data_IF_787575644941
#
_entry.id   IF_787575644941
#
_cell.length_a   1.000
_cell.length_b   1.000
_cell.length_c   1.000
_cell.angle_alpha   90.00
_cell.angle_beta   90.00
_cell.angle_gamma   90.00
#
_symmetry.space_group_name_H-M   'P 1'
#
loop_
_entity.id
_entity.type
_entity.pdbx_description
1 polymer ?
#
# COMPACT_ATOMS: atom_id res chain seq x y z
N UNK A 1 21.96 17.81 12.33
CA UNK A 1 20.87 18.57 11.78
C UNK A 1 19.69 18.68 12.34
N UNK A 2 19.42 20.03 12.78
CA UNK A 2 17.91 20.17 13.57
C UNK A 2 17.05 19.68 12.19
N UNK A 3 16.23 19.24 13.01
CA UNK A 3 14.86 18.83 11.86
C UNK A 3 13.73 20.42 11.42
N UNK A 4 13.80 20.48 10.52
CA UNK A 4 12.96 21.50 10.21
C UNK A 4 11.83 21.67 10.93
N UNK A 5 11.62 22.95 11.17
CA UNK A 5 10.19 23.17 11.99
C UNK A 5 8.73 22.95 10.89
N UNK A 6 7.98 22.17 11.07
CA UNK A 6 6.72 22.08 10.36
C UNK A 6 5.82 22.51 11.44
N UNK A 7 4.30 22.09 10.54
CA UNK A 7 2.95 22.36 11.75
C UNK A 7 3.24 21.12 12.92
N UNK A 8 4.02 19.77 12.33
CA UNK A 8 4.00 18.37 12.88
C UNK A 8 5.11 18.24 13.90
N UNK A 9 6.01 19.48 14.20
CA UNK A 9 7.40 19.07 15.15
C UNK A 9 7.14 19.07 16.51
N UNK A 10 7.57 18.14 17.06
CA UNK A 10 7.29 17.56 18.30
C UNK A 10 5.49 16.89 18.39
N UNK A 11 5.37 16.23 17.19
CA UNK A 11 4.33 15.78 17.36
C UNK A 11 4.21 14.62 17.38
N UNK A 12 3.56 13.63 18.07
CA UNK A 12 3.41 11.96 18.00
C UNK A 12 2.27 11.80 17.06
N UNK A 13 2.70 10.77 16.23
CA UNK A 13 1.98 10.69 15.29
C UNK A 13 1.49 8.55 15.57
N UNK A 14 0.32 8.17 15.48
CA UNK A 14 0.35 6.83 15.74
C UNK A 14 0.30 5.92 14.62
N UNK A 15 0.65 5.15 14.17
CA UNK A 15 0.76 4.17 12.85
C UNK A 15 -0.57 2.73 13.36
N UNK A 16 -1.44 2.82 12.68
CA UNK A 16 -1.93 1.74 13.22
C UNK A 16 -1.70 0.18 12.85
N UNK A 17 -0.23 -0.44 13.05
CA UNK A 17 0.26 -1.82 12.33
C UNK A 17 0.53 -2.65 13.85
N UNK A 18 0.22 -3.77 13.39
CA UNK A 18 0.90 -4.88 14.64
C UNK A 18 2.11 -5.53 14.39
N UNK A 19 2.75 -5.10 12.79
CA UNK A 19 4.17 -6.09 12.48
C UNK A 19 5.09 -4.82 12.04
N UNK A 20 5.66 -3.40 13.30
CA UNK A 20 6.91 -2.91 12.48
C UNK A 20 6.92 -2.11 11.46
N UNK A 21 4.91 -2.09 11.19
CA UNK A 21 4.75 -0.95 9.93
C UNK A 21 5.48 0.84 10.74
N UNK A 22 5.35 0.66 11.82
CA UNK A 22 5.91 2.80 12.25
C UNK A 22 7.53 2.33 11.95
N UNK A 23 8.35 1.61 11.78
CA UNK A 23 9.67 1.51 11.46
C UNK A 23 9.78 2.28 10.04
N UNK A 24 8.68 1.53 9.16
CA UNK A 24 8.88 2.07 7.58
C UNK A 24 8.86 3.66 7.42
N UNK A 25 7.88 4.59 8.70
CA UNK A 25 7.53 5.87 8.78
C UNK A 25 8.79 6.46 9.13
N UNK A 26 9.29 6.17 10.15
CA UNK A 26 10.19 6.68 11.62
C UNK A 26 10.81 7.43 11.03
N UNK A 27 12.00 7.21 9.59
CA UNK A 27 13.03 8.11 9.70
C UNK A 27 12.32 9.51 8.55
N UNK A 28 11.16 8.78 7.75
CA UNK A 28 10.69 10.23 6.58
C UNK A 28 9.95 11.42 7.69
N UNK A 29 9.21 10.69 8.96
CA UNK A 29 8.42 11.56 9.36
C UNK A 29 9.63 12.48 10.42
N UNK A 30 10.50 11.51 10.85
CA UNK A 30 11.47 12.22 11.87
C UNK A 30 12.15 13.71 10.98
N UNK A 31 12.51 12.96 10.00
CA UNK A 31 13.36 14.01 9.14
C UNK A 31 12.90 15.30 8.29
N UNK A 32 11.54 15.11 7.95
CA UNK A 32 10.97 15.79 7.06
C UNK A 32 10.01 16.83 8.25
N UNK A 33 8.96 16.06 9.34
CA UNK A 33 8.33 16.80 9.82
C UNK A 33 8.82 17.44 11.20
N UNK A 34 9.59 16.53 11.58
CA UNK A 34 10.47 16.44 13.12
C UNK A 34 9.40 15.70 14.37
N UNK A 35 8.79 14.86 13.86
CA UNK A 35 7.24 14.24 14.59
C UNK A 35 7.93 13.06 14.72
N UNK A 36 7.41 12.08 15.66
CA UNK A 36 7.69 10.98 16.00
C UNK A 36 6.72 9.42 15.19
N UNK A 37 7.12 8.68 15.17
CA UNK A 37 6.21 7.26 14.84
C UNK A 37 6.43 6.05 15.54
N UNK A 38 4.75 6.08 16.07
CA UNK A 38 5.36 4.32 16.80
C UNK A 38 3.50 4.00 16.46
N UNK A 39 3.64 2.71 17.12
CA UNK A 39 2.41 1.71 17.09
C UNK A 39 1.83 1.93 18.29
N UNK A 40 0.50 1.56 18.39
CA UNK A 40 0.63 1.38 19.58
C UNK A 40 0.33 0.02 20.21
N UNK A 41 0.80 -0.18 21.73
CA UNK A 41 0.69 -1.70 21.94
C UNK A 41 -0.83 -2.40 21.89
N UNK A 42 -0.80 -3.69 21.70
CA UNK A 42 -1.71 -4.73 21.74
C UNK A 42 -3.21 -4.42 20.80
N UNK A 43 -2.65 -3.31 19.68
CA UNK A 43 -3.34 -3.17 18.55
C UNK A 43 -3.72 -4.76 17.68
N UNK A 44 -4.87 -5.52 17.86
CA UNK A 44 -5.19 -6.34 16.86
C UNK A 44 -6.00 -5.70 15.52
N UNK A 45 -4.92 -5.33 14.10
CA UNK A 45 -5.91 -4.98 13.23
C UNK A 45 -6.55 -6.00 12.06
N UNK A 46 -6.01 -6.99 12.85
CA UNK A 46 -6.34 -8.42 11.49
C UNK A 46 -8.14 -8.57 11.90
N UNK A 47 -8.85 -7.84 12.69
CA UNK A 47 -10.31 -7.50 13.13
C UNK A 47 -10.54 -6.84 11.78
N UNK A 48 -9.75 -6.58 10.48
CA UNK A 48 -10.74 -5.64 9.73
C UNK A 48 -10.50 -6.68 8.58
N UNK A 49 -9.68 -7.84 8.32
CA UNK A 49 -9.83 -8.49 7.16
C UNK A 49 -8.19 -9.10 7.38
N UNK A 50 -7.78 -10.05 6.86
CA UNK A 50 -6.10 -10.11 6.81
C UNK A 50 -5.40 -10.72 5.59
N UNK A 51 -4.49 -10.13 4.99
CA UNK A 51 -3.60 -10.58 3.89
C UNK A 51 -4.03 -12.50 3.59
N UNK A 52 -3.97 -12.54 4.66
CA UNK A 52 -3.71 -14.35 4.17
C UNK A 52 -4.58 -15.14 4.35
N UNK A 53 -6.20 -14.55 4.30
CA UNK A 53 -7.67 -15.21 3.62
C UNK A 53 -8.05 -15.50 5.21
N UNK A 54 -7.73 -15.43 6.26
CA UNK A 54 -8.21 -16.01 7.63
C UNK A 54 -9.60 -15.25 8.07
N UNK A 55 -9.59 -13.91 8.02
CA UNK A 55 -11.02 -12.73 7.89
C UNK A 55 -11.18 -12.01 6.89
N UNK A 56 -12.18 -12.44 6.99
CA UNK A 56 -12.95 -11.26 5.34
C UNK A 56 -12.74 -10.17 5.36
N UNK A 57 -12.12 -9.40 4.28
CA UNK A 57 -12.35 -8.10 3.86
C UNK A 57 -13.94 -7.46 3.08
N UNK A 58 -14.72 -7.19 4.17
CA UNK A 58 -15.89 -6.75 3.73
C UNK A 58 -15.59 -4.99 3.33
N UNK A 59 -14.45 -4.22 3.79
CA UNK A 59 -14.44 -2.86 3.73
C UNK A 59 -13.96 -1.92 2.62
N UNK A 60 -13.87 -1.20 1.85
CA UNK A 60 -13.36 -0.63 0.84
C UNK A 60 -11.51 -0.73 1.65
N UNK A 61 -10.39 -0.71 1.12
CA UNK A 61 -9.08 -0.37 1.13
C UNK A 61 -9.53 1.19 2.32
N UNK A 62 -9.99 2.02 1.66
CA UNK A 62 -9.57 3.63 2.04
C UNK A 62 -10.63 3.47 3.54
N UNK A 63 -12.15 2.56 3.94
CA UNK A 63 -12.44 2.67 4.32
C UNK A 63 -11.55 1.78 5.72
N UNK A 64 -11.30 0.71 5.14
CA UNK A 64 -10.02 -0.07 6.49
C UNK A 64 -8.95 0.58 7.04
N UNK A 65 -8.67 1.54 6.57
CA UNK A 65 -7.65 1.95 6.47
C UNK A 65 -7.86 3.22 7.54
N UNK A 66 -9.02 4.10 7.13
CA UNK A 66 -9.62 5.18 8.30
C UNK A 66 -9.86 4.17 9.38
N UNK A 67 -10.51 3.07 9.42
CA UNK A 67 -11.15 2.32 10.66
C UNK A 67 -9.49 2.07 11.91
N UNK A 68 -8.75 1.58 10.78
CA UNK A 68 -7.12 1.44 11.67
C UNK A 68 -6.31 2.68 11.79
N UNK A 69 -6.71 3.58 11.57
CA UNK A 69 -5.92 4.69 11.95
C UNK A 69 -7.14 5.15 12.59
N UNK A 70 -8.23 5.14 13.08
CA UNK A 70 -9.44 5.59 14.06
C UNK A 70 -8.69 4.85 15.29
N UNK A 71 -8.53 3.78 15.22
CA UNK A 71 -8.43 2.77 16.53
C UNK A 71 -7.22 2.89 16.75
N UNK A 72 -6.27 2.57 16.41
CA UNK A 72 -4.62 3.11 16.42
C UNK A 72 -4.96 4.70 17.52
N UNK A 73 -5.30 5.92 16.97
CA UNK A 73 -5.08 6.97 17.78
C UNK A 73 -6.03 6.59 18.99
N UNK A 74 -7.03 6.11 19.14
CA UNK A 74 -7.73 5.88 20.01
C UNK A 74 -7.32 5.13 21.50
N UNK A 75 -6.22 3.58 20.81
CA UNK A 75 -5.73 3.51 22.15
C UNK A 75 -4.04 4.11 22.30
N UNK A 76 -3.29 4.58 21.31
CA UNK A 76 -2.30 5.68 21.74
C UNK A 76 -2.94 6.82 22.40
N UNK A 77 -4.44 7.44 22.43
CA UNK A 77 -4.62 8.71 22.67
C UNK A 77 -4.01 9.53 22.21
N UNK A 78 -3.59 9.66 20.67
CA UNK A 78 -3.24 10.69 19.73
C UNK A 78 -3.81 11.45 18.92
N UNK A 79 -4.21 12.69 18.66
CA UNK A 79 -4.97 13.46 17.61
C UNK A 79 -4.52 13.09 15.74
N UNK A 80 -3.53 12.22 15.86
CA UNK A 80 -2.34 11.71 14.42
C UNK A 80 -2.48 10.28 14.40
N UNK A 81 -3.22 10.15 13.23
CA UNK A 81 -3.03 8.71 12.85
C UNK A 81 -2.73 8.70 11.90
N UNK A 82 -1.98 7.33 11.34
CA UNK A 82 -1.38 6.61 10.00
C UNK A 82 -2.06 5.37 10.04
N UNK A 83 -2.08 4.55 8.75
CA UNK A 83 -2.70 3.46 8.40
C UNK A 83 -2.20 3.16 6.95
N UNK A 84 -1.86 2.11 6.67
CA UNK A 84 -1.45 1.30 5.59
C UNK A 84 -2.45 -0.02 4.98
N UNK A 85 -3.35 0.50 3.87
CA UNK A 85 -3.99 -0.75 3.38
C UNK A 85 -3.65 -1.57 2.11
N UNK A 86 -3.49 -2.40 1.54
CA UNK A 86 -2.95 -3.11 0.63
C UNK A 86 -3.89 -4.24 -0.34
N UNK A 87 -3.57 -4.42 -1.42
CA UNK A 87 -4.59 -5.65 -2.17
C UNK A 87 -3.61 -5.97 -3.54
N UNK A 88 -3.65 -7.27 -3.52
CA UNK A 88 -2.85 -8.03 -4.67
C UNK A 88 -3.65 -8.42 -5.72
N UNK A 89 -3.94 -8.65 -6.68
CA UNK A 89 -5.10 -9.18 -7.78
C UNK A 89 -4.08 -9.65 -9.02
N UNK A 90 -3.72 -10.92 -9.44
CA UNK A 90 -3.88 -11.30 -10.91
C UNK A 90 -5.09 -10.94 -11.52
N UNK A 91 -4.69 -10.79 -13.02
CA UNK A 91 -6.17 -10.23 -13.87
C UNK A 91 -5.88 -11.47 -14.74
N UNK A 92 -5.92 -11.07 -16.26
CA UNK A 92 -6.21 -12.44 -17.41
C UNK A 92 -4.37 -12.54 -17.36
N UNK A 93 -3.74 -11.70 -17.11
CA UNK A 93 -2.45 -11.67 -17.27
C UNK A 93 -1.43 -12.49 -16.03
N UNK A 94 -0.06 -12.99 -16.31
CA UNK A 94 0.68 -13.48 -15.19
C UNK A 94 1.00 -12.12 -14.22
N UNK A 95 0.95 -10.89 -14.63
CA UNK A 95 1.08 -9.57 -14.01
C UNK A 95 0.52 -9.49 -12.76
N UNK A 96 0.54 -9.50 -11.12
CA UNK A 96 0.26 -9.22 -10.28
C UNK A 96 0.46 -7.98 -9.90
N UNK A 97 -1.18 -7.24 -9.96
CA UNK A 97 -1.22 -5.81 -9.60
C UNK A 97 -1.20 -5.41 -8.06
N UNK A 98 -0.58 -4.56 -8.04
CA UNK A 98 -0.31 -3.80 -6.15
C UNK A 98 -1.22 -2.52 -6.11
N UNK A 99 -1.80 -2.81 -5.78
CA UNK A 99 -2.82 -1.04 -4.71
C UNK A 99 -1.90 -1.14 -3.65
N UNK A 100 -1.51 -0.02 -3.05
CA UNK A 100 -1.14 0.29 -1.71
C UNK A 100 -1.75 1.86 -1.63
N UNK A 101 -2.01 2.25 -0.05
CA UNK A 101 -2.65 3.14 0.38
C UNK A 101 -2.13 3.68 1.38
N UNK A 102 -1.96 4.80 2.30
CA UNK A 102 -1.14 5.48 3.07
C UNK A 102 -2.59 6.53 3.51
N UNK A 103 -3.32 5.85 4.54
CA UNK A 103 -3.90 6.85 5.14
C UNK A 103 -3.52 7.75 6.27
N UNK A 104 -3.69 9.43 6.23
CA UNK A 104 -3.28 10.04 8.11
C UNK A 104 -4.45 10.61 8.29
N UNK A 105 -4.49 10.77 9.22
CA UNK A 105 -6.16 11.69 9.94
C UNK A 105 -4.99 12.52 10.30
N UNK A 106 -5.69 13.80 10.99
CA UNK A 106 -5.29 15.27 11.72
C UNK A 106 -6.84 15.57 12.38
N UNK A 107 -7.26 14.76 13.51
CA UNK A 107 -8.43 15.57 14.13
C UNK A 107 -8.55 16.99 14.94
N UNK A 108 -7.10 17.64 15.04
CA UNK A 108 -7.06 18.86 15.15
C UNK A 108 -7.35 19.93 13.90
N UNK A 109 -7.00 19.79 13.18
CA UNK A 109 -7.60 20.41 12.17
C UNK A 109 -8.86 19.74 10.79
N UNK A 110 -8.94 18.37 11.87
CA UNK A 110 -10.02 17.70 10.85
C UNK A 110 -10.12 17.37 9.20
N UNK A 111 -8.47 17.34 9.04
CA UNK A 111 -7.83 16.77 8.03
C UNK A 111 -7.91 15.07 7.86
N UNK A 112 -7.80 14.72 6.51
CA UNK A 112 -7.78 13.18 5.90
C UNK A 112 -7.13 13.24 4.78
N UNK A 113 -5.91 12.43 4.92
CA UNK A 113 -5.01 12.91 3.93
C UNK A 113 -5.16 11.47 3.66
N UNK A 114 -4.90 11.11 2.07
CA UNK A 114 -4.55 10.08 0.90
C UNK A 114 -3.42 9.61 0.08
N UNK A 115 -2.42 8.86 0.21
CA UNK A 115 -1.30 8.91 -0.85
C UNK A 115 -1.42 7.76 -1.28
N UNK A 116 -1.33 7.01 -2.57
CA UNK A 116 -1.55 6.08 -2.96
C UNK A 116 -0.82 5.53 -4.21
N UNK A 117 -0.68 4.03 -4.59
CA UNK A 117 -0.23 3.57 -5.75
C UNK A 117 -0.59 2.55 -6.39
N UNK A 118 -0.14 2.45 -7.31
CA UNK A 118 -1.21 1.02 -8.24
C UNK A 118 -0.05 0.99 -9.30
N UNK A 119 0.84 -0.28 -9.03
CA UNK A 119 2.39 -0.69 -9.91
C UNK A 119 1.91 -2.22 -9.93
N UNK A 120 2.80 -2.88 -10.73
CA UNK A 120 3.10 -4.22 -10.88
C UNK A 120 3.77 -4.34 -9.79
N UNK A 121 3.44 -5.95 -8.77
CA UNK A 121 4.31 -6.57 -8.16
C UNK A 121 5.29 -7.42 -8.89
N UNK A 122 6.77 -6.92 -8.20
CA UNK A 122 7.96 -8.03 -8.57
C UNK A 122 7.66 -9.35 -8.31
N UNK A 123 6.83 -9.68 -7.19
CA UNK A 123 6.35 -11.44 -7.34
C UNK A 123 5.09 -11.50 -8.24
N UNK A 124 5.46 -12.96 -8.61
CA UNK A 124 4.32 -13.64 -9.12
C UNK A 124 3.06 -13.90 -9.04
N UNK A 125 1.91 -14.57 -9.14
CA UNK A 125 1.10 -15.34 -8.33
C UNK A 125 1.49 -16.45 -7.69
N UNK A 126 0.78 -17.06 -7.11
CA UNK A 126 0.74 -18.46 -6.61
C UNK A 126 0.81 -19.44 -7.78
N UNK A 127 1.46 -20.44 -7.24
CA UNK A 127 1.97 -21.95 -8.40
C UNK A 127 1.34 -22.56 -7.83
N UNK A 128 0.47 -23.69 -8.18
CA UNK A 128 0.31 -24.86 -7.75
C UNK A 128 1.54 -26.16 -7.96
N UNK A 129 1.58 -26.96 -7.23
CA UNK A 129 2.82 -27.75 -6.87
C UNK A 129 2.02 -29.20 -6.89
N UNK A 130 3.31 -30.37 -7.51
CA UNK A 130 2.46 -31.95 -7.67
C UNK A 130 4.12 -32.61 -6.92
N UNK A 131 4.52 -31.98 -6.51
CA UNK A 131 5.65 -32.90 -5.82
C UNK A 131 6.08 -31.61 -4.99
N UNK A 132 6.57 -32.18 -3.25
CA UNK A 132 7.49 -31.31 -2.23
C UNK A 132 8.30 -30.43 -2.78
N UNK A 133 9.06 -31.06 -3.79
CA UNK A 133 10.57 -30.33 -3.97
C UNK A 133 10.69 -28.96 -4.53
N UNK A 134 8.78 -29.33 -5.40
CA UNK A 134 8.86 -27.91 -6.34
C UNK A 134 8.45 -26.87 -5.66
N UNK A 135 7.73 -27.12 -4.14
CA UNK A 135 7.55 -26.06 -3.28
C UNK A 135 9.17 -24.70 -3.23
N UNK A 136 9.84 -26.02 -2.47
CA UNK A 136 11.28 -25.41 -1.94
C UNK A 136 11.66 -24.61 -3.17
N UNK A 137 11.98 -25.48 -4.58
CA UNK A 137 12.05 -24.69 -5.74
C UNK A 137 11.09 -23.14 -6.09
N UNK A 138 10.13 -23.38 -6.15
CA UNK A 138 9.38 -22.07 -6.29
C UNK A 138 10.12 -21.13 -4.72
N UNK A 139 9.98 -21.02 -3.72
CA UNK A 139 9.86 -20.38 -2.73
C UNK A 139 11.36 -19.96 -2.76
N UNK A 140 12.77 -20.61 -3.39
CA UNK A 140 13.93 -20.09 -3.12
C UNK A 140 14.14 -18.56 -4.81
N UNK A 141 12.99 -19.16 -5.82
CA UNK A 141 12.60 -18.11 -6.18
C UNK A 141 12.18 -16.60 -6.48
N UNK A 142 11.43 -17.29 -5.27
CA UNK A 142 10.83 -15.86 -4.45
C UNK A 142 11.96 -15.07 -3.61
N UNK A 143 12.91 -15.54 -3.81
CA UNK A 143 13.71 -15.19 -2.58
C UNK A 143 13.50 -15.27 -0.78
N UNK A 144 13.40 -16.92 -0.75
CA UNK A 144 12.88 -17.02 0.72
C UNK A 144 14.62 -17.60 1.02
N UNK A 145 14.79 -16.89 2.33
CA UNK A 145 13.45 -16.71 3.34
C UNK A 145 13.17 -14.90 3.62
N UNK A 146 13.86 -14.40 3.13
CA UNK A 146 13.53 -12.89 2.86
C UNK A 146 12.17 -12.32 2.87
N UNK A 147 11.69 -13.27 1.53
CA UNK A 147 10.27 -13.12 1.29
C UNK A 147 9.67 -14.52 1.76
N UNK A 148 8.49 -13.95 2.26
CA UNK A 148 7.95 -15.18 3.08
C UNK A 148 7.07 -15.70 1.56
N UNK A 149 6.54 -16.69 2.27
CA UNK A 149 5.67 -17.99 1.37
C UNK A 149 4.38 -18.52 2.11
N UNK A 150 3.31 -18.83 1.84
CA UNK A 150 2.22 -19.15 1.81
C UNK A 150 2.04 -20.65 1.27
N UNK A 151 1.57 -21.96 2.35
CA UNK A 151 1.08 -23.30 1.37
C UNK A 151 -0.22 -22.78 1.66
N UNK A 152 -1.05 -22.65 0.58
CA UNK A 152 -2.24 -22.86 0.31
C UNK A 152 -2.65 -24.19 -0.27
N UNK A 153 -3.00 -24.93 0.87
CA UNK A 153 -4.00 -26.59 0.62
C UNK A 153 -5.82 -26.36 0.19
N UNK A 154 -5.40 -27.32 -0.49
CA UNK A 154 -7.56 -27.13 -0.72
C UNK A 154 -7.83 -28.30 -0.70
N UNK A 155 -8.87 -29.40 0.21
CA UNK A 155 -8.94 -30.42 0.45
C UNK A 155 -10.65 -30.17 0.68
N UNK A 156 -11.65 -31.12 -0.20
CA UNK A 156 -13.00 -30.82 0.09
C UNK A 156 -13.64 -29.71 -0.32
N UNK A 157 -13.56 -29.11 -0.67
CA UNK A 157 -13.78 -27.61 -0.82
C UNK A 157 -13.44 -26.50 0.20
N UNK A 158 -12.45 -27.30 1.69
CA UNK A 158 -12.54 -26.54 2.70
C UNK A 158 -10.66 -25.45 1.79
N UNK A 159 -10.25 -24.69 1.86
CA UNK A 159 -9.25 -24.10 2.07
C UNK A 159 -8.38 -23.67 3.35
N UNK A 160 -7.19 -23.87 3.48
CA UNK A 160 -6.31 -23.85 4.49
C UNK A 160 -5.10 -22.95 4.17
N UNK A 161 -4.55 -22.09 5.17
CA UNK A 161 -2.95 -21.69 4.70
C UNK A 161 -2.40 -21.48 5.61
N UNK A 162 -0.90 -22.09 5.78
CA UNK A 162 -0.54 -22.64 6.26
C UNK A 162 1.46 -20.92 5.79
N UNK A 163 1.53 -20.88 6.98
CA UNK A 163 2.16 -19.34 6.54
C UNK A 163 3.80 -19.53 8.01
N UNK A 164 4.65 -18.49 8.04
CA UNK A 164 5.22 -18.36 9.11
C UNK A 164 6.62 -19.58 8.63
N UNK A 165 6.64 -20.14 7.67
CA UNK A 165 7.65 -21.06 7.43
C UNK A 165 8.89 -20.21 7.71
N UNK A 166 10.22 -20.55 8.50
CA UNK A 166 11.67 -19.87 8.84
C UNK A 166 12.52 -20.90 8.07
N UNK A 167 11.93 -22.13 7.39
CA UNK A 167 13.04 -23.38 6.96
C UNK A 167 12.74 -24.24 5.94
N UNK A 168 13.94 -23.94 4.55
CA UNK A 168 13.09 -24.89 3.66
C UNK A 168 12.53 -26.55 3.99
N UNK A 169 13.28 -26.82 5.08
CA UNK A 169 12.95 -28.23 5.10
C UNK A 169 11.84 -28.45 6.02
N UNK A 170 11.24 -27.74 6.66
CA UNK A 170 9.82 -27.05 7.49
C UNK A 170 8.83 -26.93 6.36
N UNK A 171 8.98 -25.91 5.09
CA UNK A 171 7.99 -25.80 3.72
C UNK A 171 8.05 -27.06 3.24
N UNK A 172 9.53 -27.88 2.73
CA UNK A 172 9.01 -29.00 2.23
C UNK A 172 8.37 -30.40 2.83
N UNK A 173 8.56 -30.13 4.09
CA UNK A 173 8.01 -31.35 4.58
C UNK A 173 6.38 -31.28 5.10
N UNK A 174 5.78 -29.62 4.85
CA UNK A 174 4.25 -29.43 5.39
C UNK A 174 3.68 -29.65 3.90
N UNK A 175 4.75 -29.46 2.94
CA UNK A 175 4.01 -29.45 1.38
C UNK A 175 4.04 -30.99 1.29
N UNK A 176 4.91 -32.20 1.55
CA UNK A 176 4.79 -33.43 1.24
C UNK A 176 3.54 -33.92 2.84
N UNK A 177 3.32 -33.86 3.53
CA UNK A 177 2.34 -34.06 4.18
C UNK A 177 0.89 -33.79 3.66
N UNK A 178 0.62 -32.71 3.37
CA UNK A 178 -0.24 -32.01 2.60
C UNK A 178 -0.63 -32.81 0.93
N UNK A 179 0.18 -33.03 0.33
CA UNK A 179 0.36 -33.64 -0.89
C UNK A 179 -0.40 -35.46 -0.70
N UNK A 180 0.59 -36.14 0.23
CA UNK A 180 0.44 -37.26 0.67
C UNK A 180 -1.24 -37.31 1.46
N UNK A 181 -1.65 -36.45 1.76
CA UNK A 181 -3.18 -36.37 2.01
C UNK A 181 -3.96 -36.27 0.81
N UNK A 182 -3.62 -35.87 0.27
CA UNK A 182 -4.75 -35.79 -1.08
C UNK A 182 -5.17 -34.12 -1.55
N UNK A 183 -4.43 -33.44 -0.82
CA UNK A 183 -4.52 -31.65 -0.98
C UNK A 183 -4.39 -31.21 -1.61
N UNK A 184 -4.97 -30.22 -2.80
CA UNK A 184 -4.22 -29.37 -3.96
C UNK A 184 -3.46 -28.75 -3.14
N UNK A 185 -2.14 -28.40 -3.39
CA UNK A 185 -1.16 -27.60 -2.50
C UNK A 185 -1.19 -25.68 -3.66
N UNK A 186 -0.97 -25.10 -3.18
CA UNK A 186 -0.78 -24.03 -3.72
C UNK A 186 0.76 -23.32 -3.03
N UNK A 187 1.82 -22.95 -3.60
CA UNK A 187 2.78 -21.88 -2.72
C UNK A 187 2.28 -20.74 -3.01
N UNK A 188 2.01 -19.53 -2.42
CA UNK A 188 1.76 -18.05 -2.49
C UNK A 188 2.77 -17.19 -1.91
N UNK A 189 3.33 -16.34 -2.50
CA UNK A 189 4.15 -15.36 -2.36
C UNK A 189 3.08 -14.32 -0.73
N UNK A 190 4.54 -14.65 0.38
CA UNK A 190 3.70 -13.91 1.83
C UNK A 190 3.34 -12.40 1.43
N UNK A 191 2.30 -11.81 0.76
CA UNK A 191 2.88 -10.31 0.99
C UNK A 191 1.94 -9.43 1.85
N UNK A 192 2.39 -10.01 3.48
CA UNK A 192 2.65 -9.49 4.43
C UNK A 192 3.32 -8.63 4.35
N UNK A 193 3.42 -7.14 5.00
CA UNK A 193 4.40 -6.04 4.62
C UNK A 193 5.84 -6.51 5.37
N UNK A 194 5.69 -6.97 6.90
CA UNK A 194 6.88 -7.61 7.17
C UNK A 194 7.60 -9.03 6.62
N UNK A 195 7.02 -9.48 5.70
CA UNK A 195 7.34 -10.93 5.26
C UNK A 195 7.39 -10.51 3.63
N UNK A 196 7.62 -9.27 3.46
CA UNK A 196 7.52 -8.79 1.94
C UNK A 196 8.01 -7.35 2.25
N UNK A 197 9.80 -7.21 1.41
CA UNK A 197 10.63 -6.45 1.46
C UNK A 197 9.89 -5.52 0.49
N UNK A 198 9.64 -5.80 -1.12
CA UNK A 198 8.88 -5.07 -2.07
C UNK A 198 7.91 -4.41 -1.21
N UNK A 199 6.81 -4.54 -0.70
CA UNK A 199 5.72 -4.06 -0.47
C UNK A 199 6.69 -3.19 0.98
N UNK A 200 7.13 -3.62 1.75
CA UNK A 200 8.01 -2.55 2.63
C UNK A 200 8.14 -1.08 1.99
N UNK A 201 8.51 -1.58 0.94
CA UNK A 201 9.38 -0.24 0.13
C UNK A 201 8.25 0.43 -0.14
N UNK A 202 7.47 -0.15 -0.67
CA UNK A 202 6.24 0.72 -1.30
C UNK A 202 5.41 1.37 -0.33
N UNK A 203 5.52 0.97 0.88
CA UNK A 203 4.62 1.42 2.45
C UNK A 203 5.75 2.61 2.79
N UNK A 204 6.97 2.52 2.38
CA UNK A 204 8.16 3.39 3.05
C UNK A 204 8.15 3.75 1.78
N UNK A 205 8.43 4.16 0.91
CA UNK A 205 7.95 4.97 -0.62
C UNK A 205 6.37 5.84 0.08
N UNK A 206 5.32 5.59 0.52
CA UNK A 206 4.03 6.39 0.50
C UNK A 206 4.45 7.09 1.87
N UNK A 207 5.26 6.61 2.61
CA UNK A 207 5.03 7.02 4.08
C UNK A 207 5.94 8.80 3.88
N UNK A 208 7.30 8.62 2.60
CA UNK A 208 8.09 9.66 2.08
C UNK A 208 7.34 10.79 1.50
N UNK A 209 5.95 10.33 0.92
CA UNK A 209 5.35 11.23 -0.08
C UNK A 209 4.13 12.12 1.00
N UNK A 210 3.67 11.21 1.98
CA UNK A 210 3.12 11.74 3.13
C UNK A 210 3.79 12.35 3.81
N UNK A 211 4.72 12.33 3.92
CA UNK A 211 5.57 13.09 5.10
C UNK A 211 6.26 14.74 4.09
N UNK A 212 6.42 14.55 2.80
CA UNK A 212 6.73 15.79 2.03
C UNK A 212 5.50 16.47 1.86
N UNK A 213 4.09 15.86 1.80
CA UNK A 213 2.86 16.64 1.65
C UNK A 213 2.14 17.23 2.97
N UNK A 214 2.48 16.62 3.83
CA UNK A 214 2.49 17.09 5.21
C UNK A 214 3.23 18.51 5.17
N UNK A 215 4.30 18.53 5.24
CA UNK A 215 5.38 19.62 4.84
C UNK A 215 4.76 20.71 4.11
N UNK A 216 4.37 20.40 2.68
CA UNK A 216 3.35 21.28 2.41
C UNK A 216 2.40 22.72 2.66
N UNK A 217 2.51 23.40 2.90
CA UNK A 217 1.54 23.89 3.58
C UNK A 217 0.55 24.81 2.04
N UNK A 218 -0.76 24.94 2.22
CA UNK A 218 -1.52 25.77 1.37
C UNK A 218 -1.18 27.07 1.31
N UNK A 219 -0.44 27.62 -0.09
CA UNK A 219 -0.47 29.15 -0.03
C UNK A 219 -1.30 30.20 0.78
N UNK A 220 -2.68 29.74 0.79
CA UNK A 220 -3.42 30.67 0.94
C UNK A 220 -3.64 30.60 2.39
N UNK A 221 -4.59 29.21 3.20
CA UNK A 221 -4.80 29.13 4.12
C UNK A 221 -3.14 28.46 5.72
N UNK A 222 -2.27 28.01 4.81
CA UNK A 222 -1.42 27.93 5.73
C UNK A 222 -1.40 26.49 6.25
N UNK A 223 -2.39 26.17 5.90
CA UNK A 223 -2.85 24.41 7.06
C UNK A 223 -2.18 23.24 5.77
N UNK A 224 -1.66 22.81 6.60
CA UNK A 224 -0.52 21.56 5.99
C UNK A 224 -0.93 20.24 5.43
N UNK A 225 -0.27 19.84 4.13
CA UNK A 225 -1.02 18.84 3.46
C UNK A 225 -1.41 19.65 2.28
N UNK A 226 -1.06 20.20 1.51
CA UNK A 226 -1.68 20.75 0.45
C UNK A 226 -0.85 20.28 -0.77
N UNK A 227 -1.44 19.36 -1.37
CA UNK A 227 -1.15 18.32 -2.47
C UNK A 227 -2.04 18.03 -3.20
N UNK A 228 -1.34 16.89 -4.71
CA UNK A 228 -2.98 16.36 -5.66
C UNK A 228 -3.34 15.49 -4.92
N UNK A 229 -4.76 16.18 -5.49
CA UNK A 229 -6.33 16.18 -4.75
C UNK A 229 -7.33 15.43 -6.15
N UNK A 230 -6.32 16.06 -7.12
CA UNK A 230 -7.30 15.07 -8.94
C UNK A 230 -6.39 15.38 -9.95
N UNK A 231 -6.88 15.03 -10.97
CA UNK A 231 -5.92 15.18 -12.26
C UNK A 231 -7.30 15.91 -12.99
N UNK A 232 -6.70 16.86 -14.31
CA UNK A 232 -7.24 17.25 -15.30
C UNK A 232 -6.64 16.12 -16.26
N UNK A 233 -7.69 15.67 -17.28
CA UNK A 233 -7.38 15.34 -18.51
C UNK A 233 -7.95 15.86 -19.54
N UNK A 234 -7.25 16.17 -20.82
CA UNK A 234 -7.83 16.25 -21.92
C UNK A 234 -6.42 17.24 -23.00
N UNK A 235 -5.74 16.48 -22.62
CA UNK A 235 -4.30 17.13 -23.46
C UNK A 235 -4.53 16.51 -25.25
N UNK A 236 -4.27 17.81 -25.71
CA UNK A 236 -5.07 17.48 -27.28
C UNK A 236 -3.94 16.50 -28.10
N UNK A 237 -4.55 15.69 -28.53
CA UNK A 237 -4.10 14.39 -29.68
C UNK A 237 -3.32 15.63 -30.45
N UNK A 238 -1.84 15.04 -30.84
CA UNK A 238 -0.55 15.43 -31.70
C UNK A 238 -1.20 15.36 -33.10
N UNK A 239 -1.94 14.45 -33.65
CA UNK A 239 -2.64 14.14 -34.89
C UNK A 239 -4.00 15.31 -35.13
N UNK A 240 -5.21 14.89 -34.68
CA UNK A 240 -6.33 15.35 -35.35
C UNK A 240 -6.66 16.63 -34.17
N UNK A 241 -6.01 16.85 -33.14
CA UNK A 241 -6.30 17.51 -31.95
C UNK A 241 -7.25 17.28 -30.97
N UNK A 242 -8.60 16.17 -31.02
CA UNK A 242 -8.98 15.84 -29.80
C UNK A 242 -8.67 15.68 -28.70
N UNK A 243 -9.35 16.17 -27.73
CA UNK A 243 -9.03 15.97 -26.29
C UNK A 243 -9.12 14.63 -25.82
N UNK A 244 -8.16 14.26 -25.29
CA UNK A 244 -7.89 12.90 -25.05
C UNK A 244 -8.21 12.69 -23.95
N UNK A 245 -8.15 11.18 -22.91
CA UNK A 245 -8.24 10.52 -21.82
C UNK A 245 -6.21 11.04 -20.79
N UNK A 246 -5.56 11.32 -21.70
CA UNK A 246 -4.35 11.85 -21.16
C UNK A 246 -4.47 12.96 -20.02
N UNK A 247 -3.85 12.76 -19.42
CA UNK A 247 -3.98 14.14 -17.95
C UNK A 247 -3.36 14.91 -18.01
N UNK A 248 -3.71 16.12 -18.60
CA UNK A 248 -3.05 17.34 -18.93
C UNK A 248 -2.60 18.35 -17.95
N UNK A 249 -3.06 17.88 -16.40
CA UNK A 249 -2.44 18.50 -15.69
C UNK A 249 -3.26 17.70 -14.04
N UNK A 250 -2.19 17.65 -12.79
CA UNK A 250 -2.09 17.76 -11.58
C UNK A 250 -2.88 18.91 -11.41
N UNK A 251 -4.10 18.42 -9.98
CA UNK A 251 -4.91 19.55 -9.81
C UNK A 251 -4.60 19.04 -8.08
N UNK A 252 -4.13 20.45 -7.19
CA UNK A 252 -3.28 20.07 -6.10
C UNK A 252 -4.49 21.14 -5.51
N UNK A 253 -4.94 20.68 -4.10
CA UNK A 253 -5.74 21.04 -3.34
C UNK A 253 -5.60 20.97 -1.83
N UNK A 254 -6.22 22.48 -0.87
CA UNK A 254 -6.27 22.08 0.68
C UNK A 254 -7.50 21.09 0.94
N UNK A 255 -7.12 20.42 2.24
CA UNK A 255 -7.60 19.88 2.87
C UNK A 255 -8.92 20.85 3.73
N UNK A 256 -8.36 21.95 3.93
CA UNK A 256 -9.49 23.36 4.80
C UNK A 256 -9.94 23.99 3.97
N UNK A 257 -9.22 24.78 3.05
CA UNK A 257 -10.48 25.78 2.41
C UNK A 257 -9.89 25.83 0.70
N UNK A 258 -11.26 26.24 0.35
CA UNK A 258 -11.29 25.85 -1.35
C UNK A 258 -10.69 26.09 -1.80
N UNK A 259 -8.94 26.62 -1.70
CA UNK A 259 -8.08 26.80 -2.63
C UNK A 259 -7.51 25.37 -3.25
N UNK A 260 -7.42 25.35 -4.78
CA UNK A 260 -6.16 24.43 -5.68
C UNK A 260 -5.62 25.52 -6.55
N UNK A 261 -4.71 24.53 -7.21
CA UNK A 261 -3.54 25.13 -7.81
C UNK A 261 -3.50 23.86 -9.05
N UNK A 262 -3.48 24.46 -9.89
CA UNK A 262 -3.59 23.65 -11.42
C UNK A 262 -2.12 23.76 -11.66
N UNK A 263 -1.11 22.16 -11.88
CA UNK A 263 -0.06 22.05 -12.47
C UNK A 263 0.35 21.34 -13.29
N UNK A 264 0.37 22.32 -14.69
CA UNK A 264 0.52 21.53 -16.18
C UNK A 264 1.44 20.31 -16.03
N UNK A 265 1.57 19.43 -16.87
CA UNK A 265 2.14 18.49 -17.42
C UNK A 265 3.16 18.51 -18.15
N UNK A 266 4.57 18.52 -18.70
CA UNK A 266 5.44 18.86 -19.20
C UNK A 266 4.63 19.00 -21.17
N UNK A 267 4.29 17.11 -20.97
CA UNK A 267 3.90 17.07 -21.96
C UNK A 267 2.64 17.97 -22.41
N UNK A 268 2.41 18.17 -23.35
CA UNK A 268 1.38 19.27 -23.97
C UNK A 268 0.60 18.82 -25.15
N UNK A 269 1.07 17.75 -26.08
CA UNK A 269 0.45 16.87 -27.12
C UNK A 269 0.61 15.31 -26.56
N UNK A 270 -0.83 14.33 -27.04
CA UNK A 270 -0.93 13.42 -26.88
C UNK A 270 -0.52 12.44 -28.00
N UNK A 271 -0.22 11.32 -27.71
CA UNK A 271 0.06 10.48 -28.63
C UNK A 271 -0.80 10.06 -29.28
N UNK A 272 -1.16 9.62 -30.52
CA UNK A 272 -2.18 9.10 -31.29
C UNK A 272 -2.75 8.22 -30.69
N UNK A 273 -1.82 6.88 -29.89
CA UNK A 273 -2.26 5.47 -29.45
C UNK A 273 -3.35 5.81 -28.34
N UNK A 274 -3.54 7.18 -27.60
CA UNK A 274 -4.37 7.27 -26.40
C UNK A 274 -5.48 7.83 -27.03
N UNK A 275 -5.82 8.29 -28.24
CA UNK A 275 -6.96 9.38 -28.60
C UNK A 275 -8.11 8.75 -29.46
N UNK A 276 -9.22 8.23 -28.62
CA UNK A 276 -10.20 7.29 -29.27
C UNK A 276 -10.99 8.11 -30.18
N UNK A 277 -10.54 8.94 -31.12
CA UNK A 277 -10.51 9.23 -32.65
C UNK A 277 -9.38 8.48 -33.53
N UNK A 278 -8.31 8.51 -33.00
CA UNK A 278 -7.17 7.93 -34.09
C UNK A 278 -7.22 6.56 -34.02
N UNK A 279 -7.62 6.00 -32.72
CA UNK A 279 -7.23 4.67 -31.99
C UNK A 279 -8.38 4.27 -31.37
N UNK A 280 -9.98 4.31 -31.77
CA UNK A 280 -10.98 4.03 -30.94
C UNK A 280 -11.00 2.07 -30.64
#
# INVERSE_FOLDING_TARGET
MTPPVTHYTGSHITFATMHGKEHLAREAFRHILGATVTAPPDLDTDQFGTFAGDIPRVLTPRDAARAKARLGMQIANTPYGLASEGSFSARLTPLVEQMEILLFIDDDLGLELIEGTLTTSPLPGGRTITTPLRASDFAHALGFPAQGVILQSAQDGQITAHKNFTHLDELQRTAEALLANGSTVTVLPDYRAHRSPSRADTIRTLCNHMAKRLATECPHCRTPGFGKVDVEHGLPCSHCGAATQVIAADLHGCGTCPHRARIPRRQTRADPTWCDYCNP
#
